data_IF_399733288509
#
_entry.id   IF_399733288509
#
_cell.length_a   1.000
_cell.length_b   1.000
_cell.length_c   1.000
_cell.angle_alpha   90.00
_cell.angle_beta   90.00
_cell.angle_gamma   90.00
#
_symmetry.space_group_name_H-M   'P 1'
#
loop_
_entity.id
_entity.type
_entity.pdbx_description
1 polymer ?
#
# COMPACT_ATOMS: atom_id res chain seq x y z
N UNK A 1 -4.22 -6.62 -18.81
CA UNK A 1 -4.15 -5.19 -18.71
C UNK A 1 -5.40 -4.21 -18.67
N UNK A 2 -6.08 -4.09 -19.61
CA UNK A 2 -7.41 -3.44 -19.47
C UNK A 2 -8.30 -3.39 -18.55
N UNK A 3 -8.37 -5.01 -17.78
CA UNK A 3 -8.99 -4.90 -16.52
C UNK A 3 -8.69 -4.17 -15.17
N UNK A 4 -7.08 -4.37 -15.02
CA UNK A 4 -6.43 -3.69 -14.82
C UNK A 4 -6.36 -2.53 -14.09
N UNK A 5 -6.26 -1.59 -15.00
CA UNK A 5 -6.82 -0.43 -15.46
C UNK A 5 -8.16 0.14 -15.41
N UNK A 6 -9.22 -0.94 -15.37
CA UNK A 6 -10.53 -0.71 -14.84
C UNK A 6 -10.16 -0.64 -12.84
N UNK A 7 -9.72 -1.24 -12.44
CA UNK A 7 -9.47 -1.36 -11.27
C UNK A 7 -8.99 -0.29 -10.43
N UNK A 8 -7.49 -0.14 -11.38
CA UNK A 8 -7.55 1.23 -10.84
C UNK A 8 -8.46 2.43 -10.52
N UNK A 9 -8.73 2.23 -11.96
CA UNK A 9 -9.58 3.58 -12.01
C UNK A 9 -10.62 3.74 -10.91
N UNK A 10 -11.36 2.32 -10.75
CA UNK A 10 -12.74 2.12 -9.68
C UNK A 10 -12.00 2.38 -8.12
N UNK A 11 -10.91 2.13 -7.83
CA UNK A 11 -10.20 2.28 -6.43
C UNK A 11 -10.11 4.19 -6.68
N UNK A 12 -9.72 4.29 -7.31
CA UNK A 12 -9.76 6.12 -7.66
C UNK A 12 -10.52 6.70 -7.37
N UNK A 13 -12.29 6.07 -7.67
CA UNK A 13 -13.50 6.38 -7.41
C UNK A 13 -13.77 6.25 -5.59
N UNK A 14 -13.36 5.27 -5.62
CA UNK A 14 -13.63 4.58 -4.18
C UNK A 14 -13.58 5.39 -2.82
N UNK A 15 -11.65 5.75 -3.05
CA UNK A 15 -10.99 5.94 -2.03
C UNK A 15 -10.24 7.47 -2.67
N UNK A 16 -10.97 8.50 -2.49
CA UNK A 16 -10.50 9.57 -2.47
C UNK A 16 -9.10 10.04 -2.20
N UNK A 17 -8.29 9.09 -0.78
CA UNK A 17 -7.05 9.43 -0.71
C UNK A 17 -6.22 9.42 -2.15
N UNK A 18 -6.83 8.66 -2.87
CA UNK A 18 -5.85 8.02 -4.12
C UNK A 18 -5.89 9.14 -5.30
N UNK A 19 -7.02 10.04 -5.24
CA UNK A 19 -7.37 10.96 -6.03
C UNK A 19 -6.75 11.99 -5.52
N UNK A 20 -6.98 12.66 -4.08
CA UNK A 20 -6.82 13.87 -3.61
C UNK A 20 -5.86 14.17 -2.51
N UNK A 21 -5.40 13.21 -1.84
CA UNK A 21 -4.39 13.23 -1.00
C UNK A 21 -3.05 12.98 -1.19
N UNK A 22 -2.71 13.95 -0.26
CA UNK A 22 -1.41 14.64 0.26
C UNK A 22 -0.41 12.81 -0.31
N UNK A 23 0.86 13.22 -0.49
CA UNK A 23 1.53 12.56 -0.97
C UNK A 23 3.01 12.26 0.40
N UNK A 24 3.37 10.99 1.10
CA UNK A 24 4.51 10.69 1.34
C UNK A 24 5.19 9.65 1.63
N UNK A 25 6.65 9.85 1.52
CA UNK A 25 7.20 8.45 1.17
C UNK A 25 7.40 8.06 2.47
N UNK A 26 7.77 6.56 2.91
CA UNK A 26 7.59 6.49 4.06
C UNK A 26 8.80 5.75 3.86
N UNK A 27 9.02 4.50 2.81
CA UNK A 27 10.42 3.82 2.93
C UNK A 27 10.73 3.41 1.17
N UNK A 28 12.19 3.14 1.19
CA UNK A 28 12.71 2.68 0.29
C UNK A 28 13.31 1.68 0.00
N UNK A 29 13.52 1.02 -0.79
CA UNK A 29 13.97 -0.67 -0.64
C UNK A 29 15.71 0.01 -1.14
N UNK A 30 17.05 -0.64 -0.56
CA UNK A 30 18.32 -0.56 -0.19
C UNK A 30 18.67 -0.24 -2.31
N UNK A 31 18.29 -1.06 -2.61
CA UNK A 31 18.69 -0.86 -4.01
C UNK A 31 17.53 -0.28 -5.06
N UNK A 32 16.63 0.38 -4.50
CA UNK A 32 15.49 1.39 -5.27
C UNK A 32 14.72 0.17 -5.71
N UNK A 33 14.74 -0.83 -5.67
CA UNK A 33 13.80 -2.12 -6.43
C UNK A 33 12.18 -2.11 -5.85
N UNK A 34 12.11 -1.42 -4.60
CA UNK A 34 10.13 -1.44 -3.81
C UNK A 34 10.69 0.05 -3.29
N UNK A 35 9.29 0.51 -2.95
CA UNK A 35 8.57 2.28 -2.91
C UNK A 35 7.62 1.85 -2.01
N UNK A 36 7.64 2.67 -1.23
CA UNK A 36 6.48 2.88 -0.53
C UNK A 36 6.05 4.08 -0.12
N UNK A 37 5.10 4.51 0.17
CA UNK A 37 4.67 5.39 0.31
C UNK A 37 3.24 5.76 0.79
N UNK A 38 2.73 6.74 1.54
CA UNK A 38 1.12 7.23 2.20
C UNK A 38 0.62 8.41 1.15
N UNK A 39 -1.00 7.64 0.88
CA UNK A 39 -1.61 9.08 0.55
C UNK A 39 -2.56 9.58 1.59
N UNK A 40 -3.14 10.17 1.98
CA UNK A 40 -3.63 10.82 3.36
C UNK A 40 -4.98 12.27 2.55
N UNK A 41 -6.07 12.04 2.77
CA UNK A 41 -6.85 12.69 2.55
C UNK A 41 -8.40 12.44 3.72
N UNK A 42 -8.67 13.60 4.33
CA UNK A 42 -10.31 13.60 4.99
C UNK A 42 -10.01 12.51 6.15
N UNK A 43 -8.50 12.10 6.67
CA UNK A 43 -8.60 10.81 7.64
C UNK A 43 -8.64 9.69 7.04
N UNK A 44 -9.10 9.44 5.99
CA UNK A 44 -8.98 8.23 4.88
C UNK A 44 -7.20 8.35 4.93
N UNK A 45 -6.23 6.92 4.99
CA UNK A 45 -5.13 6.80 4.66
C UNK A 45 -4.93 5.49 3.94
N UNK A 46 -4.24 5.72 3.14
CA UNK A 46 -3.53 4.36 1.81
C UNK A 46 -2.45 4.31 1.96
N UNK A 47 -1.54 3.22 2.68
CA UNK A 47 -0.08 3.19 2.11
C UNK A 47 0.14 2.39 0.43
N UNK A 48 0.82 2.88 -0.39
CA UNK A 48 0.97 1.93 -1.56
C UNK A 48 2.47 1.49 -1.51
N UNK A 49 2.65 0.06 -1.57
CA UNK A 49 3.58 -0.38 -2.13
C UNK A 49 4.29 -1.36 -3.17
N UNK A 50 4.97 -0.60 -3.64
CA UNK A 50 5.62 -0.53 -5.18
C UNK A 50 6.81 -1.76 -5.24
N UNK A 51 6.78 -3.16 -5.42
CA UNK A 51 7.68 -3.66 -6.02
C UNK A 51 8.39 -3.34 -7.98
N UNK A 52 9.13 -2.79 -7.79
CA UNK A 52 9.53 -2.65 -9.68
C UNK A 52 10.65 -3.75 -9.98
N UNK A 53 11.10 -4.33 -9.34
CA UNK A 53 11.92 -5.05 -9.96
C UNK A 53 12.44 -6.89 -8.96
N UNK A 54 12.46 -7.54 -9.37
CA UNK A 54 12.63 -9.19 -9.05
C UNK A 54 11.44 -9.35 -7.55
N UNK A 55 11.76 -10.87 -7.26
CA UNK A 55 11.30 -11.12 -6.38
C UNK A 55 11.32 -10.39 -4.85
N UNK A 56 10.34 -9.63 -3.94
CA UNK A 56 10.51 -9.36 -2.81
C UNK A 56 10.51 -10.58 -1.64
N UNK A 57 11.46 -11.36 -0.98
CA UNK A 57 10.71 -12.25 0.03
C UNK A 57 10.14 -11.32 1.15
N UNK A 58 10.88 -10.62 1.76
CA UNK A 58 10.67 -9.56 3.38
C UNK A 58 10.62 -8.65 3.05
N UNK A 59 9.86 -7.11 3.50
CA UNK A 59 10.41 -5.95 3.85
C UNK A 59 9.63 -5.73 4.91
N UNK A 60 10.13 -4.92 6.21
CA UNK A 60 9.68 -4.28 7.10
C UNK A 60 9.79 -2.95 6.65
N UNK A 61 8.45 -2.19 6.66
CA UNK A 61 7.99 -1.06 6.66
C UNK A 61 7.81 -0.51 7.74
N UNK A 62 8.00 0.76 8.36
CA UNK A 62 8.68 1.32 9.57
C UNK A 62 7.12 2.04 9.25
N UNK A 63 5.80 1.39 9.45
CA UNK A 63 4.53 2.35 9.83
C UNK A 63 3.37 1.97 10.67
N UNK A 64 3.48 2.70 11.36
CA UNK A 64 2.10 2.61 12.73
C UNK A 64 0.87 2.27 12.00
N UNK A 65 0.02 0.95 12.14
CA UNK A 65 -1.23 0.79 11.67
C UNK A 65 -1.78 -0.08 12.78
N UNK A 66 -2.61 -0.56 12.89
CA UNK A 66 -3.45 -0.79 14.13
C UNK A 66 -4.47 -2.58 13.46
N UNK A 67 -4.54 -1.85 12.24
CA UNK A 67 -5.55 -2.98 10.84
C UNK A 67 -4.77 -2.34 9.78
N UNK A 68 -5.27 -3.75 8.71
CA UNK A 68 -5.32 -3.33 6.90
C UNK A 68 -6.12 -4.11 6.10
N UNK A 69 -6.46 -3.79 5.17
CA UNK A 69 -7.32 -4.21 4.04
C UNK A 69 -6.36 -4.22 2.57
N UNK A 70 -5.87 -5.31 2.40
CA UNK A 70 -5.25 -5.24 1.04
C UNK A 70 -6.66 -5.48 -0.19
N UNK A 71 -6.65 -3.85 -0.75
CA UNK A 71 -7.47 -3.61 -1.71
C UNK A 71 -7.01 -4.06 -3.56
N UNK A 72 -6.02 -4.77 -3.69
CA UNK A 72 -5.48 -4.92 -4.62
C UNK A 72 -3.75 -5.06 -4.56
N UNK A 73 -3.33 -6.48 -5.25
CA UNK A 73 -2.00 -7.05 -4.86
C UNK A 73 -2.36 -8.24 -4.54
N UNK A 74 -1.07 -8.69 -4.75
CA UNK A 74 -0.91 -10.02 -4.01
C UNK A 74 0.85 -10.16 -3.12
N UNK A 75 0.43 -10.63 -2.07
CA UNK A 75 1.62 -10.72 -0.90
C UNK A 75 1.04 -10.76 0.23
N UNK A 76 1.89 -11.50 1.12
CA UNK A 76 1.71 -11.80 2.74
C UNK A 76 1.99 -10.66 3.69
N UNK A 77 0.95 -10.41 4.71
CA UNK A 77 1.73 -9.05 5.39
C UNK A 77 0.87 -9.29 7.19
N UNK A 78 2.07 -9.19 7.50
CA UNK A 78 1.95 -9.29 8.95
C UNK A 78 2.06 -8.30 9.97
N UNK A 79 1.20 -7.70 10.87
CA UNK A 79 1.82 -6.88 11.88
C UNK A 79 2.66 -7.18 12.81
N UNK A 80 3.58 -6.00 12.48
CA UNK A 80 4.65 -6.01 13.78
C UNK A 80 4.50 -5.29 15.09
N UNK A 81 4.90 -5.00 15.78
CA UNK A 81 4.86 -4.00 17.03
C UNK A 81 5.49 -2.74 16.57
N UNK A 82 5.92 -2.30 15.49
CA UNK A 82 6.74 -1.28 14.99
C UNK A 82 6.19 -1.21 12.85
N UNK A 83 5.71 -2.10 12.63
CA UNK A 83 5.66 -2.00 11.25
C UNK A 83 4.79 -3.17 10.91
N UNK A 84 4.49 -3.00 9.21
CA UNK A 84 4.08 -3.72 8.88
C UNK A 84 5.55 -4.84 8.11
N UNK A 85 5.34 -6.36 8.24
CA UNK A 85 6.14 -6.94 7.44
C UNK A 85 5.70 -7.61 5.61
N UNK A 86 6.16 -7.09 5.03
CA UNK A 86 5.37 -7.59 3.39
C UNK A 86 6.60 -8.91 2.98
N UNK A 87 5.67 -9.76 2.95
CA UNK A 87 6.47 -10.75 2.22
C UNK A 87 5.92 -11.40 0.85
N UNK A 88 6.87 -12.36 0.20
CA UNK A 88 6.32 -12.95 -1.22
C UNK A 88 5.84 -12.08 -2.39
N UNK A 89 6.36 -10.99 -2.50
CA UNK A 89 5.73 -9.68 -3.67
C UNK A 89 6.65 -10.19 -5.05
N UNK A 90 5.77 -10.43 -6.07
CA UNK A 90 6.00 -9.88 -6.85
C UNK A 90 6.24 -9.04 -7.99
N UNK A 91 7.36 -9.34 -8.96
CA UNK A 91 7.55 -7.64 -9.75
C UNK A 91 5.90 -7.20 -10.38
N UNK A 92 5.79 -5.82 -10.84
CA UNK A 92 4.33 -5.58 -10.98
C UNK A 92 4.10 -5.48 -12.44
N UNK A 93 4.58 -6.44 -13.44
CA UNK A 93 4.45 -6.33 -14.52
C UNK A 93 3.32 -7.38 -14.87
N UNK A 94 2.65 -8.32 -14.05
CA UNK A 94 2.17 -9.52 -14.28
C UNK A 94 0.70 -9.31 -13.82
N UNK A 95 0.53 -8.69 -12.55
CA UNK A 95 -0.73 -9.06 -11.81
C UNK A 95 -0.87 -7.92 -10.42
N UNK A 96 -0.34 -6.85 -10.57
CA UNK A 96 -0.63 -5.67 -9.45
C UNK A 96 1.07 -5.55 -9.33
N UNK A 97 0.87 -3.87 -9.22
CA UNK A 97 2.47 -3.59 -8.53
C UNK A 97 2.52 -2.94 -7.06
N UNK A 98 1.40 -3.22 -6.72
CA UNK A 98 0.70 -2.15 -5.61
C UNK A 98 -0.38 -2.96 -4.64
N UNK A 99 0.22 -2.82 -3.03
CA UNK A 99 -0.56 -3.22 -1.97
C UNK A 99 -1.11 -2.31 -1.51
N UNK A 100 -2.80 -2.28 -1.59
CA UNK A 100 -3.13 -0.37 -1.22
C UNK A 100 -3.78 -0.97 -0.25
N UNK A 101 -3.13 -0.28 1.17
CA UNK A 101 -4.07 -0.47 2.79
C UNK A 101 -4.87 1.12 2.42
N UNK A 102 -6.16 0.53 3.18
CA UNK A 102 -7.24 1.32 4.14
C UNK A 102 -7.16 1.08 5.05
N UNK A 103 -6.60 2.76 6.14
CA UNK A 103 -6.92 2.51 7.72
C UNK A 103 -8.35 3.81 7.66
N UNK A 104 -9.05 3.08 8.00
CA UNK A 104 -9.94 3.68 8.71
C UNK A 104 -9.96 4.55 10.20
N UNK A 105 -9.52 5.90 10.30
CA UNK A 105 -9.40 6.30 12.06
C UNK A 105 -10.95 6.14 12.34
N UNK A 106 -11.13 5.03 13.14
CA UNK A 106 -12.13 5.01 14.37
C UNK A 106 -11.94 6.56 14.81
N UNK A 107 -12.50 8.05 14.36
CA UNK A 107 -13.04 8.62 15.63
C UNK A 107 -13.32 8.07 16.84
N UNK A 108 -12.36 8.16 17.86
CA UNK A 108 -12.72 7.50 19.13
C UNK A 108 -13.83 9.30 19.81
N UNK A 109 -14.70 8.90 19.64
CA UNK A 109 -15.90 9.83 20.57
C UNK A 109 -15.70 9.01 21.79
N UNK A 110 -15.04 9.69 22.92
CA UNK A 110 -14.57 9.42 23.84
C UNK A 110 -13.78 9.92 24.70
#
# INVERSE_FOLDING_TARGET
>A
MREFIKTLIRLRKEYPALRWGSWRGVWAGQSNDALVYVREYEGERIMVVINRQGWLDAAFIPVETADFEVLLGRGDLELAPQGLVVRYMRPGMQRGPALIYHQTRRVGLG
#
